data_IF_709665297140
#
_entry.id   IF_709665297140
#
_cell.length_a   1.000
_cell.length_b   1.000
_cell.length_c   1.000
_cell.angle_alpha   90.00
_cell.angle_beta   90.00
_cell.angle_gamma   90.00
#
_symmetry.space_group_name_H-M   'P 1'
#
loop_
_entity.id
_entity.type
_entity.pdbx_description
1 polymer ?
#
# COMPACT_ATOMS: atom_id res chain seq x y z
N UNK A 1 -4.14 6.23 -8.44
CA UNK A 1 -2.92 7.29 -8.75
C UNK A 1 -3.60 8.74 -8.76
N UNK A 2 -4.62 9.08 -9.53
CA UNK A 2 -4.62 10.24 -9.29
C UNK A 2 -5.06 10.78 -8.38
N UNK A 3 -6.43 10.18 -7.73
CA UNK A 3 -6.42 10.32 -6.28
C UNK A 3 -5.25 10.51 -5.56
N UNK A 4 -4.18 10.39 -5.19
CA UNK A 4 -3.36 10.48 -4.50
C UNK A 4 -2.37 11.92 -4.75
N UNK A 5 -2.37 12.15 -6.32
CA UNK A 5 -2.18 13.38 -6.77
C UNK A 5 -2.73 14.52 -6.62
N UNK A 6 -4.05 13.97 -6.48
CA UNK A 6 -4.86 15.43 -5.98
C UNK A 6 -4.53 15.73 -4.45
N UNK A 7 -4.33 15.26 -3.82
CA UNK A 7 -4.63 15.44 -2.51
C UNK A 7 -3.27 15.21 -1.33
N UNK A 8 -1.94 14.98 -2.16
CA UNK A 8 -0.63 14.85 -1.62
C UNK A 8 0.41 15.25 -2.38
N UNK A 9 1.26 15.27 -1.11
CA UNK A 9 2.86 16.14 -2.02
C UNK A 9 3.33 15.40 -2.21
N UNK A 10 3.20 13.63 -2.12
CA UNK A 10 3.86 12.64 -2.72
C UNK A 10 4.54 12.27 -4.32
N UNK A 11 5.72 12.34 -4.45
CA UNK A 11 6.48 12.51 -5.52
C UNK A 11 6.13 11.66 -6.70
N UNK A 12 5.08 11.35 -7.60
CA UNK A 12 4.49 9.93 -7.78
C UNK A 12 4.83 10.98 -9.89
N UNK A 13 5.22 9.81 -10.85
CA UNK A 13 5.41 10.03 -12.36
C UNK A 13 4.42 11.22 -12.62
N UNK A 14 5.05 11.78 -13.40
CA UNK A 14 4.00 12.81 -14.58
C UNK A 14 3.20 11.86 -15.57
N UNK A 15 1.90 11.80 -15.06
CA UNK A 15 0.79 10.95 -15.87
C UNK A 15 0.20 11.77 -17.00
N UNK A 16 0.93 10.76 -18.28
CA UNK A 16 0.33 11.55 -19.78
C UNK A 16 -0.78 11.02 -19.97
N UNK A 17 -1.18 9.15 -19.74
CA UNK A 17 -2.67 9.40 -19.97
C UNK A 17 -3.03 8.38 -19.46
N UNK A 18 -4.48 7.95 -19.39
CA UNK A 18 -4.90 6.63 -18.87
C UNK A 18 -5.78 6.42 -20.19
N UNK A 19 -5.83 5.02 -20.95
CA UNK A 19 -6.46 4.43 -22.18
C UNK A 19 -6.73 3.27 -22.27
N UNK A 20 -7.40 2.59 -22.92
CA UNK A 20 -7.38 0.83 -23.08
C UNK A 20 -6.87 0.56 -24.45
N UNK A 21 -6.11 -0.24 -23.76
CA UNK A 21 -5.20 -0.91 -24.97
C UNK A 21 -6.38 -1.97 -25.82
N UNK A 22 -5.72 -2.61 -26.89
CA UNK A 22 -5.66 -3.67 -27.70
C UNK A 22 -6.47 -4.77 -26.84
N UNK A 23 -5.73 -4.91 -25.29
CA UNK A 23 -6.22 -6.35 -24.78
C UNK A 23 -6.36 -6.08 -23.51
N UNK A 24 -5.99 -5.05 -22.64
CA UNK A 24 -5.74 -4.61 -21.37
C UNK A 24 -5.24 -2.66 -21.16
N UNK A 25 -6.43 -2.42 -20.52
CA UNK A 25 -5.23 -0.82 -20.04
C UNK A 25 -4.82 -0.88 -19.76
N UNK A 26 -3.96 0.88 -19.88
CA UNK A 26 -2.57 0.69 -19.67
C UNK A 26 -2.31 2.38 -19.33
N UNK A 27 -1.18 2.81 -18.27
CA UNK A 27 -1.00 3.30 -17.79
C UNK A 27 0.17 4.59 -18.37
N UNK A 28 0.09 5.55 -19.42
CA UNK A 28 0.82 6.26 -19.66
C UNK A 28 1.52 7.38 -18.91
N UNK A 29 2.86 7.18 -18.67
CA UNK A 29 3.33 8.49 -18.15
C UNK A 29 5.12 8.35 -18.16
N UNK A 30 5.55 9.75 -17.99
CA UNK A 30 7.00 10.62 -18.17
C UNK A 30 8.01 9.86 -17.33
N UNK A 31 9.07 8.76 -17.64
CA UNK A 31 9.84 8.59 -16.48
C UNK A 31 10.09 9.38 -15.73
N UNK A 32 10.71 9.06 -14.35
CA UNK A 32 11.17 9.87 -13.72
C UNK A 32 12.96 9.68 -13.40
N UNK A 33 13.79 10.89 -13.30
CA UNK A 33 15.24 10.92 -13.69
C UNK A 33 15.69 10.20 -12.10
N UNK A 34 16.34 9.57 -12.50
CA UNK A 34 17.04 8.82 -10.81
C UNK A 34 16.88 7.45 -11.04
N UNK A 35 17.98 6.47 -9.59
CA UNK A 35 17.57 5.00 -9.84
C UNK A 35 16.68 4.52 -8.35
N UNK A 36 16.72 3.54 -8.77
CA UNK A 36 15.97 2.86 -7.86
C UNK A 36 16.27 2.15 -6.34
N UNK A 37 15.27 2.73 -5.62
CA UNK A 37 16.17 2.54 -4.06
C UNK A 37 17.19 1.43 -4.02
N UNK A 38 16.77 0.62 -4.15
CA UNK A 38 16.88 -0.81 -4.28
C UNK A 38 18.49 -1.12 -4.50
N UNK A 39 18.65 -0.28 -5.89
CA UNK A 39 20.36 -0.17 -6.93
C UNK A 39 21.09 0.74 -6.36
N UNK A 40 20.24 1.83 -5.48
CA UNK A 40 21.10 2.67 -5.08
C UNK A 40 21.27 2.73 -3.31
N UNK A 41 20.78 1.66 -2.73
CA UNK A 41 21.10 1.92 -1.11
C UNK A 41 22.68 1.31 -0.63
N UNK A 42 23.51 0.58 -1.28
CA UNK A 42 24.76 0.20 -1.00
C UNK A 42 25.49 1.36 -1.20
N UNK A 43 25.26 2.08 -2.19
CA UNK A 43 26.11 3.10 -2.43
C UNK A 43 25.62 4.22 -1.25
N UNK A 44 25.03 4.51 -0.48
CA UNK A 44 24.37 5.59 0.21
C UNK A 44 24.99 5.83 1.42
N UNK A 45 25.88 6.51 2.22
CA UNK A 45 26.06 6.57 3.70
C UNK A 45 25.08 6.59 4.44
N UNK A 46 25.45 6.45 5.43
CA UNK A 46 24.56 6.78 6.93
C UNK A 46 23.37 7.37 6.83
N UNK A 47 23.95 9.28 6.81
CA UNK A 47 23.22 10.70 6.93
C UNK A 47 22.06 10.57 5.64
N UNK A 48 22.74 10.27 4.56
CA UNK A 48 21.87 9.91 3.02
C UNK A 48 20.45 8.74 3.64
N UNK A 49 20.98 7.83 4.31
CA UNK A 49 19.82 6.51 4.57
C UNK A 49 18.42 7.10 5.27
N UNK A 50 19.45 8.11 6.52
CA UNK A 50 18.41 8.74 7.13
C UNK A 50 17.72 9.47 6.61
N UNK A 51 18.08 10.44 5.45
CA UNK A 51 17.12 11.06 4.73
C UNK A 51 16.05 10.80 3.71
N UNK A 52 16.68 9.48 3.57
CA UNK A 52 15.46 8.70 2.34
C UNK A 52 14.51 8.17 3.66
N UNK A 53 14.67 7.46 5.04
CA UNK A 53 14.00 7.20 5.57
C UNK A 53 12.65 8.23 6.19
N UNK A 54 13.60 9.66 6.15
CA UNK A 54 12.64 10.85 6.83
C UNK A 54 11.52 11.07 5.61
N UNK A 55 12.15 11.11 4.00
CA UNK A 55 11.12 11.19 2.98
C UNK A 55 10.34 10.29 2.94
N UNK A 56 10.32 9.03 3.26
CA UNK A 56 9.64 7.85 3.33
C UNK A 56 8.61 8.07 4.31
N UNK A 57 8.98 8.16 5.58
CA UNK A 57 7.71 8.68 6.57
C UNK A 57 6.96 9.74 6.45
N UNK A 58 7.24 10.98 5.69
CA UNK A 58 6.66 11.61 5.39
C UNK A 58 5.69 11.55 4.12
N UNK A 59 6.17 10.65 3.76
CA UNK A 59 4.86 9.95 2.17
C UNK A 59 3.82 9.50 2.68
N UNK A 60 4.18 8.63 3.70
CA UNK A 60 3.87 7.11 4.57
C UNK A 60 2.47 8.33 5.16
N UNK A 61 3.03 9.07 5.90
CA UNK A 61 2.37 10.28 6.81
C UNK A 61 1.72 11.10 6.17
N UNK A 62 1.61 11.93 4.73
CA UNK A 62 0.60 11.84 3.85
C UNK A 62 -0.69 10.81 3.88
N UNK A 63 -0.37 9.72 3.34
CA UNK A 63 -1.09 8.72 3.19
C UNK A 63 -2.05 8.32 3.92
N UNK A 64 -1.74 8.26 5.01
CA UNK A 64 -2.18 8.19 6.84
C UNK A 64 -3.31 9.34 6.74
N UNK A 65 -2.72 10.31 6.96
CA UNK A 65 -4.07 11.33 6.20
C UNK A 65 -5.12 11.52 6.08
N UNK A 66 -5.09 10.86 4.92
CA UNK A 66 -6.45 10.94 3.59
C UNK A 66 -7.88 10.25 4.29
N UNK A 67 -8.77 10.69 4.32
CA UNK A 67 -9.60 10.33 4.78
C UNK A 67 -10.71 9.31 4.51
N UNK A 68 -11.06 8.01 4.64
CA UNK A 68 -11.85 6.82 4.00
C UNK A 68 -13.09 7.28 3.90
N UNK A 69 -13.97 6.63 3.10
CA UNK A 69 -15.07 7.27 2.58
C UNK A 69 -15.98 6.82 4.25
N UNK A 70 -15.58 5.77 4.72
CA UNK A 70 -16.16 5.23 5.90
C UNK A 70 -14.60 5.19 7.13
N UNK A 71 -14.89 5.98 8.07
CA UNK A 71 -13.65 5.61 9.53
C UNK A 71 -13.44 4.40 9.21
N UNK A 72 -14.17 3.21 9.44
CA UNK A 72 -13.82 2.06 10.08
C UNK A 72 -14.11 0.89 9.03
N UNK A 73 -13.77 1.12 8.28
CA UNK A 73 -14.13 0.10 6.73
C UNK A 73 -13.27 -0.20 6.05
N UNK A 74 -12.65 -1.11 5.88
CA UNK A 74 -11.84 -1.81 5.17
C UNK A 74 -12.34 -1.99 3.42
N UNK A 75 -11.73 -1.12 2.66
CA UNK A 75 -12.44 -1.00 1.42
C UNK A 75 -10.92 -0.37 0.21
N UNK A 76 -11.52 -0.61 -0.65
CA UNK A 76 -11.16 0.29 -1.54
C UNK A 76 -10.92 1.27 -2.65
N UNK A 77 -11.00 2.53 -3.09
CA UNK A 77 -10.72 3.50 -3.65
C UNK A 77 -12.51 3.55 -3.80
N UNK A 78 -13.06 5.03 -3.07
CA UNK A 78 -14.22 5.01 -3.45
C UNK A 78 -15.39 3.95 -2.71
N UNK A 79 -14.57 3.40 -2.67
CA UNK A 79 -15.78 1.91 -1.62
C UNK A 79 -15.42 0.80 -2.15
N UNK A 80 -14.91 0.48 -3.25
CA UNK A 80 -15.09 -0.57 -4.24
C UNK A 80 -14.02 -1.80 -3.17
N UNK A 81 -14.36 -3.16 -3.76
CA UNK A 81 -13.71 -4.30 -3.29
C UNK A 81 -12.29 -3.90 -3.05
N UNK A 82 -11.82 -4.62 -2.46
CA UNK A 82 -10.33 -5.12 -2.38
C UNK A 82 -9.60 -6.07 -2.92
N UNK A 83 -8.55 -6.11 -3.71
CA UNK A 83 -8.51 -6.85 -4.45
C UNK A 83 -6.28 -7.17 -3.97
N UNK A 84 -5.96 -8.27 -3.09
CA UNK A 84 -4.84 -8.39 -2.74
C UNK A 84 -4.44 -9.77 -2.79
N UNK A 85 -3.25 -10.77 -3.00
CA UNK A 85 -3.34 -11.94 -3.53
C UNK A 85 -2.44 -12.52 -2.34
N UNK A 86 -1.92 -11.61 -1.64
CA UNK A 86 -1.45 -12.18 -0.33
C UNK A 86 -2.71 -12.65 0.70
N UNK A 87 -4.01 -12.11 0.43
CA UNK A 87 -5.12 -12.10 1.18
C UNK A 87 -5.56 -13.57 0.56
N UNK A 88 -6.21 -13.17 -0.94
CA UNK A 88 -6.97 -14.11 -1.73
C UNK A 88 -6.08 -13.82 -3.05
N UNK A 89 -5.78 -15.10 -3.19
CA UNK A 89 -5.52 -15.15 -5.13
C UNK A 89 -6.21 -14.87 -6.06
N UNK A 90 -7.94 -15.27 -5.95
CA UNK A 90 -8.18 -14.96 -7.10
C UNK A 90 -9.43 -14.12 -6.58
N UNK A 91 -10.05 -13.33 -7.64
CA UNK A 91 -11.39 -12.66 -7.22
C UNK A 91 -11.12 -11.21 -6.05
N UNK A 92 -12.27 -10.74 -5.52
CA UNK A 92 -12.17 -9.47 -4.83
C UNK A 92 -12.50 -10.09 -3.23
N UNK A 93 -12.10 -9.25 -2.32
CA UNK A 93 -12.59 -9.12 -1.23
C UNK A 93 -13.07 -7.74 -0.57
N UNK A 94 -13.73 -7.57 0.25
CA UNK A 94 -14.33 -6.90 0.93
C UNK A 94 -15.43 -5.49 0.61
N UNK A 95 -15.99 -4.77 0.67
CA UNK A 95 -15.83 -4.07 1.21
C UNK A 95 -16.40 -4.64 2.87
N UNK A 96 -15.42 -4.34 4.02
CA UNK A 96 -16.01 -4.86 5.56
C UNK A 96 -16.30 -3.27 6.24
N UNK A 97 -17.05 -3.40 7.16
CA UNK A 97 -17.52 -2.09 7.67
C UNK A 97 -16.77 -2.21 8.43
N UNK A 98 -16.18 -3.12 9.53
CA UNK A 98 -15.24 -3.10 10.37
C UNK A 98 -13.60 -3.68 10.54
N UNK A 99 -12.49 -3.01 10.97
CA UNK A 99 -11.44 -4.41 10.50
C UNK A 99 -11.33 -6.02 11.76
N UNK A 100 -12.54 -5.79 12.71
CA UNK A 100 -13.10 -6.98 12.86
C UNK A 100 -13.15 -8.10 11.46
N UNK A 101 -14.38 -7.48 10.63
CA UNK A 101 -14.54 -8.46 9.97
C UNK A 101 -13.56 -9.00 8.59
N UNK A 102 -12.70 -7.58 8.64
CA UNK A 102 -11.31 -8.01 7.73
C UNK A 102 -10.63 -9.07 8.60
N UNK A 103 -10.23 -8.94 9.82
CA UNK A 103 -9.43 -9.67 10.36
C UNK A 103 -10.07 -11.46 10.50
N UNK A 104 -11.80 -11.43 10.85
CA UNK A 104 -12.51 -12.46 10.45
C UNK A 104 -12.48 -13.43 9.10
N UNK A 105 -11.69 -12.29 8.54
CA UNK A 105 -12.07 -12.93 6.81
C UNK A 105 -10.32 -13.36 6.91
N UNK A 106 -9.62 -12.83 7.06
CA UNK A 106 -8.30 -13.45 6.97
C UNK A 106 -7.71 -14.75 7.61
N UNK A 107 -8.37 -14.94 9.23
CA UNK A 107 -8.82 -16.29 9.49
C UNK A 107 -9.12 -17.20 8.62
N UNK A 108 -10.14 -16.67 8.21
CA UNK A 108 -11.00 -17.44 7.46
C UNK A 108 -10.31 -18.23 5.83
N UNK A 109 -9.60 -17.79 5.10
CA UNK A 109 -8.51 -17.68 4.42
C UNK A 109 -7.90 -18.67 5.02
N UNK A 110 -6.78 -18.28 6.01
CA UNK A 110 -6.00 -19.44 6.71
C UNK A 110 -5.79 -20.52 6.98
N UNK A 111 -7.34 -20.61 7.39
CA UNK A 111 -7.98 -21.95 7.86
C UNK A 111 -7.96 -22.73 6.44
N UNK A 112 -7.96 -22.75 5.46
CA UNK A 112 -7.32 -23.80 4.38
C UNK A 112 -6.03 -24.17 4.15
N UNK A 113 -4.94 -23.84 5.29
CA UNK A 113 -3.91 -23.76 5.64
C UNK A 113 -3.40 -24.52 7.10
N UNK A 114 -4.18 -23.37 7.57
CA UNK A 114 -3.54 -23.88 9.11
C UNK A 114 -4.78 -24.72 10.32
N UNK A 115 -4.13 -25.38 10.87
CA UNK A 115 -5.05 -26.21 12.32
C UNK A 115 -5.90 -25.26 13.36
N UNK A 116 -6.95 -25.61 13.35
CA UNK A 116 -7.89 -25.23 13.76
C UNK A 116 -7.68 -24.42 15.04
N UNK A 117 -6.47 -25.03 15.98
CA UNK A 117 -5.98 -24.58 17.47
C UNK A 117 -5.28 -23.18 16.89
N UNK A 118 -4.42 -22.83 16.15
CA UNK A 118 -3.80 -21.80 15.25
C UNK A 118 -4.08 -20.56 14.93
N UNK A 119 -4.87 -20.90 14.18
CA UNK A 119 -5.91 -19.64 13.51
C UNK A 119 -6.78 -18.86 14.93
N UNK A 120 -7.04 -20.02 15.45
CA UNK A 120 -8.23 -19.46 16.60
C UNK A 120 -7.04 -18.76 17.74
N UNK A 121 -5.93 -19.29 17.85
CA UNK A 121 -4.88 -18.33 19.09
C UNK A 121 -4.20 -17.19 18.14
N UNK A 122 -4.57 -17.27 16.98
CA UNK A 122 -4.13 -15.91 16.16
C UNK A 122 -5.41 -14.97 16.14
N UNK A 123 -6.51 -15.51 15.91
CA UNK A 123 -7.41 -14.79 16.10
C UNK A 123 -7.67 -13.90 17.36
N UNK A 124 -7.67 -14.43 18.63
CA UNK A 124 -7.57 -13.92 19.59
C UNK A 124 -6.23 -12.75 20.04
N UNK A 125 -5.22 -12.58 19.31
CA UNK A 125 -4.48 -11.86 19.43
C UNK A 125 -4.58 -11.15 18.57
N UNK A 126 -5.20 -10.44 17.86
CA UNK A 126 -5.42 -9.36 16.58
C UNK A 126 -6.25 -8.79 17.22
N UNK A 127 -5.93 -7.65 17.04
CA UNK A 127 -7.20 -6.15 17.60
C UNK A 127 -7.56 -5.67 16.58
N UNK A 128 -8.73 -5.56 16.50
CA UNK A 128 -9.68 -4.93 15.58
C UNK A 128 -10.47 -3.34 15.67
N UNK A 129 -9.14 -2.42 16.12
CA UNK A 129 -9.83 -0.80 16.26
C UNK A 129 -8.88 -0.11 15.80
N UNK A 130 -7.61 -0.28 15.31
CA UNK A 130 -6.60 0.19 14.50
C UNK A 130 -7.12 1.69 13.87
N UNK A 131 -6.57 2.54 13.39
CA UNK A 131 -7.17 3.71 12.27
C UNK A 131 -6.84 2.70 10.82
N UNK A 132 -8.11 2.71 10.35
CA UNK A 132 -8.14 2.93 8.63
C UNK A 132 -7.55 4.27 7.93
N UNK A 133 -6.61 3.94 6.97
CA UNK A 133 -5.99 4.55 7.18
C UNK A 133 -5.79 4.35 4.94
N UNK A 134 -5.32 5.38 4.59
CA UNK A 134 -5.09 5.10 2.99
C UNK A 134 -3.55 4.60 3.12
N UNK A 135 -3.30 3.17 2.67
CA UNK A 135 -2.00 2.75 2.48
C UNK A 135 -1.44 2.66 1.14
N UNK A 136 -0.34 2.17 0.46
CA UNK A 136 0.37 1.83 -0.38
C UNK A 136 0.22 0.13 -0.78
N UNK A 137 0.67 -0.40 -0.03
CA UNK A 137 1.06 -2.08 0.64
C UNK A 137 1.85 -2.37 -0.67
N UNK A 138 3.07 -1.71 -1.20
CA UNK A 138 4.24 -2.44 -1.85
C UNK A 138 4.83 -1.40 -2.16
N UNK A 139 5.15 -0.59 -0.35
CA UNK A 139 6.37 -0.03 -0.40
C UNK A 139 7.93 -0.63 -0.46
N UNK A 140 8.18 -1.31 -1.54
CA UNK A 140 9.50 -1.82 -1.31
C UNK A 140 10.97 -0.65 -2.04
N UNK A 141 11.99 -1.34 -1.92
CA UNK A 141 12.96 -0.13 -2.82
C UNK A 141 13.08 -0.50 -4.34
N UNK A 142 12.09 -1.09 -4.54
CA UNK A 142 12.13 -1.33 -6.12
C UNK A 142 11.61 -0.23 -6.62
N UNK A 143 10.45 0.16 -5.91
CA UNK A 143 9.37 1.09 -6.23
C UNK A 143 9.68 2.26 -5.86
N UNK A 144 10.73 2.89 -5.57
CA UNK A 144 11.15 3.75 -4.95
C UNK A 144 12.11 4.67 -5.91
N UNK A 145 11.96 5.88 -6.96
CA UNK A 145 13.08 6.33 -7.33
C UNK A 145 14.07 7.44 -6.38
N UNK A 146 15.25 7.36 -6.59
CA UNK A 146 16.12 8.24 -5.46
C UNK A 146 16.75 8.81 -6.51
N UNK A 147 17.14 10.22 -6.23
CA UNK A 147 18.31 11.25 -6.54
C UNK A 147 19.01 11.20 -5.15
N UNK A 148 19.99 10.90 -5.89
CA UNK A 148 21.03 10.89 -4.27
C UNK A 148 20.66 10.80 -3.00
N UNK A 149 20.17 11.58 -2.31
CA UNK A 149 19.36 10.66 -0.78
C UNK A 149 17.88 11.15 -0.62
N UNK A 150 17.32 11.93 -1.71
CA UNK A 150 15.64 12.34 -1.38
C UNK A 150 15.15 11.58 -3.07
N UNK A 151 13.51 11.02 -2.19
CA UNK A 151 12.72 10.44 -3.14
C UNK A 151 12.82 11.09 -4.12
N UNK A 152 12.02 11.17 -5.44
CA UNK A 152 11.98 11.75 -6.04
C UNK A 152 10.40 11.09 -7.12
N UNK A 153 10.54 9.29 -6.75
CA UNK A 153 8.84 9.14 -7.03
C UNK A 153 8.62 7.72 -6.54
N UNK A 154 7.24 7.92 -5.90
CA UNK A 154 7.01 6.12 -5.78
C UNK A 154 6.14 5.87 -6.59
N UNK A 155 6.68 4.35 -6.86
CA UNK A 155 5.82 3.48 -8.15
C UNK A 155 4.89 2.35 -7.40
N UNK A 156 4.10 2.07 -8.47
CA UNK A 156 3.52 0.92 -8.44
C UNK A 156 2.05 0.60 -6.97
N UNK A 157 1.16 1.78 -7.65
CA UNK A 157 -0.27 2.07 -6.21
C UNK A 157 -0.89 1.02 -6.92
N UNK A 158 -1.22 -0.06 -7.42
CA UNK A 158 -2.17 -1.25 -8.02
C UNK A 158 -2.52 -1.74 -6.24
N UNK A 159 -2.41 -2.05 -5.29
CA UNK A 159 -2.40 -2.46 -4.02
C UNK A 159 -3.18 -1.37 -3.51
N UNK A 160 -2.81 0.16 -3.54
CA UNK A 160 -3.17 0.95 -3.02
C UNK A 160 -4.50 1.26 -2.28
N UNK A 161 -4.76 1.18 -1.31
CA UNK A 161 -6.47 0.61 -0.69
C UNK A 161 -6.53 1.54 0.69
N UNK A 162 -7.69 1.34 1.24
CA UNK A 162 -7.98 1.71 2.76
C UNK A 162 -7.94 0.36 3.61
N UNK A 163 -7.03 0.51 4.65
CA UNK A 163 -6.78 -0.69 5.40
C UNK A 163 -6.08 -0.34 6.85
N UNK A 164 -6.06 -1.41 7.92
CA UNK A 164 -5.53 -0.91 9.24
C UNK A 164 -4.32 -0.40 9.20
N UNK A 165 -3.48 0.69 9.95
CA UNK A 165 -2.83 1.21 9.82
C UNK A 165 -1.37 0.50 9.74
N UNK A 166 -1.58 -0.66 10.46
CA UNK A 166 -0.36 -1.57 10.86
C UNK A 166 -0.22 -2.90 9.42
N UNK A 167 -0.91 -2.46 8.20
CA UNK A 167 -1.05 -3.69 7.17
C UNK A 167 -0.13 -2.51 6.10
N UNK A 168 0.14 -1.80 6.32
CA UNK A 168 1.68 -1.09 5.46
C UNK A 168 2.76 -1.69 5.44
N UNK A 169 3.01 -1.82 7.40
CA UNK A 169 3.99 -2.84 7.81
C UNK A 169 4.43 -4.07 7.34
N UNK A 170 2.61 -4.73 7.45
CA UNK A 170 2.68 -6.47 7.68
C UNK A 170 3.20 -6.85 5.77
N UNK A 171 2.65 -5.47 5.05
CA UNK A 171 3.18 -5.74 3.02
C UNK A 171 4.65 -5.15 3.14
N UNK A 172 5.47 -4.77 3.94
CA UNK A 172 6.56 -4.24 4.12
C UNK A 172 7.58 -5.37 4.00
N UNK A 173 7.28 -6.33 4.87
CA UNK A 173 7.68 -7.38 5.37
C UNK A 173 8.24 -8.72 4.53
#
# INVERSE_FOLDING_TARGET
>A
IRFVQRHTQIPIPHIICTDEGFVKPYILMKRTKGKNLEGAWRGLNQDQRVNVVVHLRSCVGQLHRLQPPDPKGVCGLGGAACKDAHVQSDGTFSPFTYEASFNDHLVHVASLFLEQRTFLDIRVRMVDCHPIVFTHNDLTPRNMIVQDDTVVALLDWEDARWYPEHWEFVKAL
#
